data_IF_954948972125
#
_entry.id   IF_954948972125
#
_cell.length_a   1.000
_cell.length_b   1.000
_cell.length_c   1.000
_cell.angle_alpha   90.00
_cell.angle_beta   90.00
_cell.angle_gamma   90.00
#
_symmetry.space_group_name_H-M   'P 1'
#
loop_
_entity.id
_entity.type
_entity.pdbx_description
1 polymer ?
#
# COMPACT_ATOMS: atom_id res chain seq x y z
N UNK A 1 -16.06 3.96 -3.72
CA UNK A 1 -16.99 4.47 -2.66
C UNK A 1 -18.09 4.42 -2.40
N UNK A 2 -19.46 4.66 -3.10
CA UNK A 2 -20.65 5.03 -3.03
C UNK A 2 -21.62 4.26 -2.87
N UNK A 3 -21.40 2.73 -2.81
CA UNK A 3 -21.99 1.51 -2.92
C UNK A 3 -21.67 1.09 -1.09
N UNK A 4 -20.82 2.14 -0.32
CA UNK A 4 -20.94 1.00 0.90
C UNK A 4 -22.00 1.72 1.36
N UNK A 5 -22.16 0.22 2.54
CA UNK A 5 -23.92 0.64 3.80
C UNK A 5 -23.84 2.18 4.53
N UNK A 6 -22.39 2.75 5.07
CA UNK A 6 -22.64 3.23 5.97
C UNK A 6 -22.41 4.95 5.24
N UNK A 7 -22.41 4.95 4.05
CA UNK A 7 -22.67 5.75 2.53
C UNK A 7 -23.34 7.23 2.77
N UNK A 8 -23.96 6.34 2.96
CA UNK A 8 -25.63 7.17 3.64
C UNK A 8 -25.46 7.85 5.10
N UNK A 9 -24.59 7.57 5.60
CA UNK A 9 -24.32 8.31 7.07
C UNK A 9 -23.52 9.52 7.05
N UNK A 10 -22.48 9.57 5.86
CA UNK A 10 -21.60 10.68 5.67
C UNK A 10 -22.43 11.80 5.71
N UNK A 11 -22.34 13.06 6.46
CA UNK A 11 -23.16 14.49 6.34
C UNK A 11 -21.97 15.29 5.44
N UNK A 12 -21.04 14.63 5.00
CA UNK A 12 -20.00 16.04 4.25
C UNK A 12 -19.23 14.88 2.81
N UNK A 13 -20.23 14.21 1.90
CA UNK A 13 -19.87 12.85 1.10
C UNK A 13 -19.05 14.16 -0.33
N UNK A 14 -19.02 15.49 -0.41
CA UNK A 14 -18.82 16.05 -0.81
C UNK A 14 -16.99 16.69 -0.47
N UNK A 15 -16.65 16.47 0.09
CA UNK A 15 -15.61 16.80 1.14
C UNK A 15 -14.54 15.79 1.20
N UNK A 16 -14.39 14.66 0.90
CA UNK A 16 -13.51 14.03 0.46
C UNK A 16 -12.24 14.40 -0.42
N UNK A 17 -11.37 14.79 0.31
CA UNK A 17 -9.59 15.07 -0.44
C UNK A 17 -9.50 13.52 -1.25
N UNK A 18 -10.43 13.06 -2.29
CA UNK A 18 -9.49 11.76 -3.01
C UNK A 18 -8.10 11.54 -2.96
N UNK A 19 -7.26 12.78 -3.37
CA UNK A 19 -6.04 12.93 -3.30
C UNK A 19 -5.36 12.21 -2.28
N UNK A 20 -5.60 13.07 -1.30
CA UNK A 20 -4.83 12.26 -0.01
C UNK A 20 -5.91 11.01 0.46
N UNK A 21 -6.63 10.73 0.36
CA UNK A 21 -7.18 9.07 0.86
C UNK A 21 -6.39 8.06 -0.11
N UNK A 22 -5.90 8.55 -1.38
CA UNK A 22 -5.00 7.32 -1.91
C UNK A 22 -4.01 7.77 -1.73
N UNK A 23 -3.23 8.52 -1.29
CA UNK A 23 -1.75 9.08 -1.12
C UNK A 23 -1.33 8.22 0.80
N UNK A 24 -2.68 8.19 1.38
CA UNK A 24 -2.63 7.80 2.76
C UNK A 24 -2.66 6.10 2.65
N UNK A 25 -3.76 5.65 1.78
CA UNK A 25 -4.01 4.09 1.30
C UNK A 25 -2.26 3.80 0.58
N UNK A 26 -2.07 4.16 -0.09
CA UNK A 26 -0.48 3.97 -0.42
C UNK A 26 0.56 4.22 0.62
N UNK A 27 0.75 4.93 1.42
CA UNK A 27 1.59 5.26 2.46
C UNK A 27 1.43 3.84 3.43
N UNK A 28 -0.16 3.52 3.79
CA UNK A 28 -0.05 2.41 4.62
C UNK A 28 0.51 1.22 4.12
N UNK A 29 -0.16 1.09 2.96
CA UNK A 29 0.38 -0.26 1.87
C UNK A 29 2.07 -0.50 1.85
N UNK A 30 2.74 0.76 1.74
CA UNK A 30 4.05 0.39 1.69
C UNK A 30 4.56 0.59 2.93
N UNK A 31 4.45 1.27 4.20
CA UNK A 31 5.05 1.02 5.53
C UNK A 31 4.89 0.04 5.98
N UNK A 32 3.81 -0.86 5.94
CA UNK A 32 3.27 -2.21 6.11
C UNK A 32 4.44 -3.57 6.18
N UNK A 33 3.86 -3.16 4.04
CA UNK A 33 4.95 -4.27 3.51
C UNK A 33 6.63 -4.04 3.98
N UNK A 34 7.52 -2.52 3.74
CA UNK A 34 8.30 -2.12 4.38
C UNK A 34 8.72 -2.17 6.01
N UNK A 35 7.79 -2.25 6.65
CA UNK A 35 7.99 -2.47 7.78
C UNK A 35 8.96 -0.98 8.60
N UNK A 36 8.24 0.06 8.22
CA UNK A 36 8.88 1.06 8.59
C UNK A 36 8.15 1.80 9.75
N UNK A 37 9.14 1.59 10.58
CA UNK A 37 9.25 2.14 12.15
C UNK A 37 8.66 3.45 12.93
N UNK A 38 7.64 3.10 13.11
CA UNK A 38 6.23 4.23 13.50
C UNK A 38 5.19 4.03 13.07
N UNK A 39 5.18 3.90 11.54
CA UNK A 39 4.22 4.09 10.38
C UNK A 39 3.71 3.16 9.99
N UNK A 40 4.40 1.57 10.09
CA UNK A 40 3.21 0.34 9.82
C UNK A 40 2.54 0.15 10.71
N UNK A 41 1.20 -0.07 9.92
CA UNK A 41 -0.21 -0.83 10.48
C UNK A 41 -0.34 -1.82 11.14
N UNK A 42 0.95 -2.20 10.46
CA UNK A 42 1.37 -4.19 12.06
C UNK A 42 2.02 -3.63 13.12
N UNK A 43 1.04 -3.03 14.06
CA UNK A 43 1.63 -2.92 15.38
C UNK A 43 1.16 -3.88 16.72
N UNK A 44 1.35 -3.69 18.19
CA UNK A 44 1.31 -4.50 18.98
C UNK A 44 -0.53 -5.01 19.16
N UNK A 45 -1.20 -3.31 19.02
CA UNK A 45 -2.87 -3.24 18.91
C UNK A 45 -3.33 -4.16 18.05
N UNK A 46 -3.05 -3.75 16.68
CA UNK A 46 -3.39 -4.21 15.36
C UNK A 46 -3.37 -6.19 15.10
N UNK A 47 -2.57 -6.28 16.09
CA UNK A 47 -1.86 -7.99 16.43
C UNK A 47 -3.63 -8.60 17.46
N UNK A 48 -3.51 -7.96 18.35
CA UNK A 48 -4.21 -7.97 19.35
C UNK A 48 -6.13 -8.30 19.05
N UNK A 49 -6.44 -7.45 18.15
CA UNK A 49 -7.55 -6.98 17.18
C UNK A 49 -7.44 -7.68 16.22
N UNK A 50 -6.28 -8.89 15.70
CA UNK A 50 -6.40 -9.40 14.19
C UNK A 50 -6.66 -10.92 15.17
N UNK A 51 -6.35 -10.99 16.10
CA UNK A 51 -6.28 -12.60 17.02
C UNK A 51 -7.84 -12.75 17.70
N UNK A 52 -8.62 -11.29 17.87
CA UNK A 52 -10.58 -11.19 18.55
C UNK A 52 -11.36 -11.22 17.11
N UNK A 53 -10.62 -10.73 15.87
CA UNK A 53 -11.65 -10.64 15.00
C UNK A 53 -11.42 -11.47 13.67
N UNK A 54 -10.09 -11.64 13.35
CA UNK A 54 -9.55 -12.46 12.08
C UNK A 54 -8.92 -13.77 12.83
N UNK A 55 -9.76 -14.81 12.24
CA UNK A 55 -9.15 -16.31 12.36
C UNK A 55 -7.49 -16.47 11.74
N UNK A 56 -6.76 -16.05 12.30
CA UNK A 56 -5.00 -15.61 11.68
C UNK A 56 -3.95 -15.83 12.89
N UNK A 57 -4.06 -17.06 12.82
CA UNK A 57 -3.29 -17.92 14.43
C UNK A 57 -2.23 -17.64 13.73
N UNK A 58 -1.57 -17.63 12.58
CA UNK A 58 -0.25 -17.51 12.05
C UNK A 58 0.33 -16.34 12.40
N UNK A 59 -0.59 -15.32 13.21
CA UNK A 59 0.09 -13.76 12.95
C UNK A 59 -0.14 -13.41 14.61
N UNK A 60 -1.01 -14.06 15.17
CA UNK A 60 -1.21 -14.08 17.00
C UNK A 60 0.33 -13.81 17.33
N UNK A 61 0.43 -13.51 18.69
CA UNK A 61 1.40 -12.89 19.62
C UNK A 61 1.66 -14.46 20.32
N UNK A 62 2.78 -14.76 19.75
CA UNK A 62 3.03 -15.81 20.67
C UNK A 62 3.00 -15.47 22.27
N UNK A 63 3.07 -17.14 23.26
CA UNK A 63 3.12 -17.21 24.27
C UNK A 63 4.74 -16.47 25.08
N UNK A 64 5.58 -16.43 24.03
CA UNK A 64 6.52 -15.74 24.60
C UNK A 64 6.46 -13.98 25.25
N UNK A 65 5.05 -13.78 23.95
CA UNK A 65 4.82 -12.24 23.73
C UNK A 65 5.34 -11.97 22.40
N UNK A 66 6.25 -12.24 21.78
CA UNK A 66 6.64 -12.24 20.38
C UNK A 66 6.02 -12.03 19.05
N UNK A 67 6.16 -11.17 18.20
CA UNK A 67 5.31 -11.15 17.07
C UNK A 67 5.97 -11.86 15.80
N UNK A 68 5.68 -12.88 15.30
CA UNK A 68 5.82 -13.32 14.33
C UNK A 68 5.76 -12.45 13.47
N UNK A 69 6.75 -13.12 12.42
CA UNK A 69 7.35 -11.89 11.07
C UNK A 69 6.23 -12.73 9.92
N UNK A 70 5.30 -11.20 9.65
CA UNK A 70 3.82 -11.79 8.25
C UNK A 70 4.73 -11.87 7.28
N UNK A 71 3.84 -12.75 6.51
CA UNK A 71 4.27 -13.37 4.90
C UNK A 71 4.14 -12.11 4.11
N UNK A 72 3.67 -11.10 4.47
CA UNK A 72 3.17 -9.48 3.73
C UNK A 72 4.57 -9.06 4.04
N UNK A 73 5.54 -8.74 4.61
CA UNK A 73 7.03 -8.04 4.69
C UNK A 73 7.43 -8.72 3.88
N UNK A 74 8.41 -7.70 3.27
CA UNK A 74 9.69 -7.60 2.84
C UNK A 74 10.97 -8.20 3.65
N UNK A 75 11.54 -8.88 3.09
CA UNK A 75 13.16 -9.10 3.74
C UNK A 75 13.91 -8.41 3.09
N UNK A 76 15.08 -8.03 3.73
CA UNK A 76 15.90 -7.23 3.08
C UNK A 76 16.05 -7.43 2.18
N UNK A 77 16.48 -8.24 1.50
CA UNK A 77 16.86 -8.65 0.02
C UNK A 77 15.86 -8.51 -0.94
N UNK A 78 14.35 -8.20 -0.84
CA UNK A 78 13.34 -8.10 -1.45
C UNK A 78 13.13 -6.57 -1.33
N UNK A 79 13.52 -5.98 -0.03
CA UNK A 79 13.17 -4.21 0.01
C UNK A 79 14.73 -3.72 -1.32
N UNK A 80 15.78 -4.06 -1.09
CA UNK A 80 16.57 -4.26 -1.97
C UNK A 80 16.31 -4.04 -3.07
N UNK A 81 15.73 -5.36 -3.91
CA UNK A 81 15.55 -5.59 -5.33
C UNK A 81 14.08 -4.67 -5.05
N UNK A 82 13.23 -4.44 -4.72
CA UNK A 82 12.25 -3.46 -4.86
C UNK A 82 12.67 -1.93 -5.17
N UNK A 83 13.84 -1.53 -4.48
CA UNK A 83 14.04 -0.28 -4.43
C UNK A 83 15.44 -0.16 -5.62
N UNK A 84 16.08 -1.13 -6.09
CA UNK A 84 16.69 -1.05 -7.07
C UNK A 84 15.82 -1.02 -8.43
N UNK A 85 14.96 -2.00 -8.65
CA UNK A 85 13.93 -1.86 -9.57
C UNK A 85 13.45 -0.61 -9.94
N UNK A 86 12.74 -0.10 -8.98
CA UNK A 86 12.09 1.72 -8.65
C UNK A 86 13.25 2.47 -9.30
N UNK A 87 14.80 2.26 -8.83
CA UNK A 87 15.61 3.39 -9.17
C UNK A 87 15.83 3.59 -10.71
N UNK A 88 16.31 1.87 -11.09
CA UNK A 88 17.18 1.67 -12.74
C UNK A 88 15.89 1.43 -13.54
N UNK A 89 14.81 1.01 -13.38
CA UNK A 89 13.93 0.37 -14.73
C UNK A 89 12.67 0.87 -14.49
N UNK A 90 12.15 1.82 -13.90
CA UNK A 90 10.66 2.22 -13.85
C UNK A 90 10.87 3.62 -14.47
N UNK A 91 10.53 3.75 -15.64
CA UNK A 91 11.04 4.83 -16.62
C UNK A 91 9.74 4.99 -16.76
N UNK A 92 8.94 6.43 -17.07
CA UNK A 92 7.98 7.09 -17.04
C UNK A 92 8.09 8.36 -18.52
N UNK A 93 7.44 8.84 -19.68
CA UNK A 93 7.82 9.79 -19.90
C UNK A 93 7.90 11.11 -19.29
N UNK A 94 8.73 12.24 -20.19
CA UNK A 94 8.74 13.48 -19.49
C UNK A 94 7.44 14.07 -18.83
N UNK A 95 7.64 14.56 -17.17
CA UNK A 95 6.58 15.60 -17.04
C UNK A 95 4.98 14.25 -16.39
N UNK A 96 5.04 13.23 -16.81
CA UNK A 96 4.37 11.98 -16.14
C UNK A 96 4.17 11.83 -15.15
N UNK A 97 5.80 11.62 -14.10
CA UNK A 97 5.24 11.30 -12.89
C UNK A 97 7.00 11.88 -12.10
N UNK A 98 7.04 12.37 -11.11
CA UNK A 98 8.30 12.39 -10.66
C UNK A 98 9.51 11.78 -10.47
N UNK A 99 10.86 11.43 -10.72
CA UNK A 99 11.87 10.39 -10.29
C UNK A 99 11.83 9.54 -9.59
N UNK A 100 11.29 8.83 -9.52
CA UNK A 100 10.96 7.73 -8.39
C UNK A 100 12.25 7.23 -7.25
N UNK A 101 13.27 7.65 -8.23
CA UNK A 101 15.15 6.96 -7.69
C UNK A 101 14.89 8.58 -6.58
N UNK A 102 14.75 9.50 -6.65
CA UNK A 102 14.19 10.77 -5.51
C UNK A 102 13.61 10.66 -4.40
N UNK A 103 12.88 9.84 -4.28
CA UNK A 103 12.16 9.27 -3.14
C UNK A 103 12.22 8.44 -2.02
N UNK A 104 13.14 7.20 -2.94
CA UNK A 104 13.96 6.47 -1.85
C UNK A 104 14.65 6.66 -0.91
N UNK A 105 13.85 6.64 0.38
CA UNK A 105 15.47 7.00 1.28
C UNK A 105 15.89 5.68 1.80
N UNK A 106 17.18 5.82 1.51
CA UNK A 106 18.13 5.09 2.21
C UNK A 106 17.57 3.54 2.03
N UNK A 107 16.90 3.10 0.54
CA UNK A 107 16.71 1.75 0.42
C UNK A 107 15.85 0.93 1.62
N UNK A 108 15.18 2.14 2.64
CA UNK A 108 14.22 1.07 3.67
C UNK A 108 12.87 1.73 3.41
N UNK A 109 12.70 3.08 2.53
CA UNK A 109 11.13 3.54 2.64
C UNK A 109 10.74 4.65 1.51
N UNK A 110 9.79 4.93 0.65
CA UNK A 110 9.54 5.94 -0.01
C UNK A 110 9.51 7.47 1.03
N UNK A 111 9.63 8.20 0.57
CA UNK A 111 9.15 9.64 1.43
C UNK A 111 9.40 11.15 -0.34
N UNK A 112 8.68 11.79 0.03
CA UNK A 112 8.51 12.97 -0.94
C UNK A 112 7.52 13.01 -2.11
N UNK A 113 6.72 11.19 -1.77
CA UNK A 113 5.75 11.52 -3.16
C UNK A 113 5.07 12.07 -2.48
N UNK A 114 4.45 12.49 -4.25
CA UNK A 114 3.24 13.60 -4.66
C UNK A 114 1.77 12.35 -4.31
N UNK A 115 0.65 13.10 -3.92
CA UNK A 115 -0.63 12.06 -4.54
C UNK A 115 -0.45 11.63 -5.79
N UNK A 116 -0.58 12.48 -6.65
CA UNK A 116 -0.22 12.03 -8.39
C UNK A 116 0.55 10.29 -8.18
N UNK A 117 1.98 10.51 -7.76
CA UNK A 117 3.07 9.73 -8.06
C UNK A 117 2.31 8.30 -7.07
N UNK A 118 1.91 8.44 -5.75
CA UNK A 118 1.53 7.50 -4.94
C UNK A 118 0.00 6.66 -6.56
N UNK A 119 -0.37 7.72 -6.67
CA UNK A 119 -1.44 7.10 -7.85
C UNK A 119 -1.08 6.45 -8.83
N UNK A 120 -0.21 7.07 -9.44
CA UNK A 120 -0.12 6.13 -10.75
C UNK A 120 1.29 5.12 -9.87
N UNK A 121 1.88 4.90 -9.26
CA UNK A 121 2.31 3.56 -8.26
C UNK A 121 1.72 2.54 -7.90
N UNK A 122 0.30 2.64 -7.86
CA UNK A 122 -0.52 2.04 -7.27
C UNK A 122 -1.19 1.44 -8.12
N UNK A 123 -1.69 1.99 -9.49
CA UNK A 123 -2.49 2.15 -10.81
C UNK A 123 -1.85 1.07 -12.05
N UNK A 124 -0.47 1.17 -12.21
CA UNK A 124 0.51 1.04 -13.05
C UNK A 124 1.89 0.27 -12.22
N UNK A 125 2.21 0.36 -11.01
CA UNK A 125 3.21 -0.68 -10.81
C UNK A 125 3.11 -1.62 -9.95
N UNK A 126 2.48 -1.17 -8.86
CA UNK A 126 1.82 -2.33 -7.76
C UNK A 126 1.72 -3.99 -7.89
N UNK A 127 0.81 -4.05 -9.56
CA UNK A 127 0.57 -4.93 -9.61
C UNK A 127 1.81 -6.01 -10.31
N UNK A 128 3.04 -5.44 -10.97
CA UNK A 128 3.96 -5.70 -11.17
C UNK A 128 5.32 -5.99 -9.46
N UNK A 129 5.25 -4.56 -9.08
CA UNK A 129 6.03 -4.40 -8.43
C UNK A 129 6.66 -5.49 -6.96
N UNK A 130 5.63 -6.36 -6.81
CA UNK A 130 5.30 -7.33 -5.35
C UNK A 130 5.32 -8.95 -6.06
N UNK A 131 5.24 -8.69 -7.33
CA UNK A 131 4.45 -10.06 -7.60
C UNK A 131 5.84 -11.06 -7.45
N UNK A 132 7.30 -10.77 -7.57
CA UNK A 132 7.63 -11.83 -7.16
C UNK A 132 8.90 -11.49 -5.80
N UNK A 133 7.97 -10.82 -5.18
CA UNK A 133 8.85 -10.33 -3.67
C UNK A 133 7.67 -10.74 -2.31
N UNK A 134 6.51 -11.11 -2.93
CA UNK A 134 5.30 -11.20 -1.80
C UNK A 134 4.84 -12.74 -2.34
N UNK A 135 4.68 -13.37 -1.18
CA UNK A 135 3.97 -15.31 -1.83
C UNK A 135 2.58 -14.59 -2.87
N UNK A 136 2.04 -15.08 -3.76
CA UNK A 136 0.76 -15.10 -4.47
C UNK A 136 -0.23 -14.82 -4.39
N UNK A 137 -0.65 -15.46 -3.07
CA UNK A 137 -2.27 -15.09 -2.23
C UNK A 137 -1.61 -14.03 -1.76
N UNK A 138 -0.65 -13.05 -1.15
CA UNK A 138 -0.78 -11.76 -0.28
C UNK A 138 -0.33 -10.72 -1.80
N UNK A 139 0.10 -11.24 -2.68
CA UNK A 139 0.33 -10.22 -4.04
C UNK A 139 -1.15 -9.93 -4.48
N UNK A 140 -1.51 -11.30 -5.00
CA UNK A 140 -3.29 -10.74 -5.56
C UNK A 140 -3.93 -9.97 -4.64
N UNK A 141 -3.92 -10.14 -3.00
CA UNK A 141 -4.86 -9.47 -2.49
C UNK A 141 -4.42 -8.19 -2.22
N UNK A 142 -3.41 -7.92 -2.50
CA UNK A 142 -2.61 -6.19 -2.83
C UNK A 142 -3.10 -5.98 -3.87
N UNK A 143 -2.54 -6.56 -5.45
CA UNK A 143 -2.81 -6.17 -6.63
C UNK A 143 -4.11 -5.98 -7.39
N UNK A 144 -5.19 -6.83 -6.45
CA UNK A 144 -6.03 -7.58 -7.02
C UNK A 144 -7.25 -6.18 -7.52
N UNK A 145 -8.50 -6.71 -7.99
CA UNK A 145 -9.52 -5.89 -8.89
C UNK A 145 -10.06 -4.65 -7.46
N UNK A 146 -9.98 -4.94 -6.71
CA UNK A 146 -10.11 -3.98 -5.44
C UNK A 146 -9.33 -2.42 -5.18
N UNK A 147 -8.63 -2.94 -5.22
CA UNK A 147 -7.59 -1.32 -5.38
C UNK A 147 -6.96 -0.94 -7.22
N UNK A 148 -7.06 -1.87 -7.52
CA UNK A 148 -7.10 -1.05 -8.99
C UNK A 148 -8.31 -0.56 -10.03
N UNK A 149 -9.55 -1.31 -9.60
CA UNK A 149 -10.77 -0.90 -9.91
C UNK A 149 -11.37 0.39 -8.93
N UNK A 150 -11.22 0.23 -7.73
CA UNK A 150 -11.21 1.49 -7.00
C UNK A 150 -11.10 2.59 -7.69
N UNK A 151 -9.80 2.80 -8.17
CA UNK A 151 -8.96 4.02 -8.62
C UNK A 151 -9.43 4.22 -9.88
N UNK A 152 -9.80 3.18 -11.15
CA UNK A 152 -10.49 3.03 -12.08
C UNK A 152 -11.74 3.66 -12.56
N UNK A 153 -12.81 3.49 -11.46
CA UNK A 153 -13.97 3.78 -11.57
C UNK A 153 -13.91 5.75 -11.17
N UNK A 154 -13.17 6.09 -10.47
CA UNK A 154 -13.04 7.38 -9.99
C UNK A 154 -12.36 8.19 -11.15
N UNK A 155 -11.77 8.12 -12.53
CA UNK A 155 -11.15 8.28 -13.43
C UNK A 155 -12.59 8.69 -14.71
N UNK A 156 -13.53 7.71 -14.72
CA UNK A 156 -14.54 7.51 -15.59
C UNK A 156 -15.64 8.65 -14.92
N UNK A 157 -15.82 8.93 -14.13
CA UNK A 157 -16.61 9.27 -13.42
C UNK A 157 -16.70 11.25 -12.75
N UNK A 158 -15.33 11.41 -12.78
CA UNK A 158 -14.58 13.01 -12.92
C UNK A 158 -14.80 13.75 -13.88
N UNK A 159 -14.52 12.93 -15.28
CA UNK A 159 -14.65 13.44 -16.69
C UNK A 159 -15.35 12.97 -17.35
N UNK A 160 -17.07 13.13 -16.93
CA UNK A 160 -17.88 13.34 -17.47
C UNK A 160 -18.94 13.79 -16.75
#
# INVERSE_FOLDING_TARGET
FWELPYWKDHLLRHNLDVMHIEKNFFDNIMHTILNVQGRSKDNMKSRLDLAEICKRSELEITRDGKQPIPSFRLSADGKRALFDWVASDVKFPDGYVSKFSRCIEQGQKFSGMKSHDCHVFMQRLLPFALQELLPSHVHEAIAGKQVVTFLLIEFIYVHI
#
